data_IF_490938533918
#
_entry.id   IF_490938533918
#
_cell.length_a   1.000
_cell.length_b   1.000
_cell.length_c   1.000
_cell.angle_alpha   90.00
_cell.angle_beta   90.00
_cell.angle_gamma   90.00
#
_symmetry.space_group_name_H-M   'P 1'
#
loop_
_entity.id
_entity.type
_entity.pdbx_description
1 polymer ?
#
# COMPACT_ATOMS: atom_id res chain seq x y z
N UNK A 1 34.79 42.89 -9.16
CA UNK A 1 34.78 41.34 -9.30
C UNK A 1 33.65 40.63 -8.48
N UNK A 2 32.49 40.49 -9.27
CA UNK A 2 31.35 39.57 -8.91
C UNK A 2 31.16 38.65 -10.22
N UNK A 3 31.53 38.16 -11.11
CA UNK A 3 31.24 37.40 -12.42
C UNK A 3 31.51 36.00 -11.96
N UNK A 4 32.08 35.32 -11.40
CA UNK A 4 32.30 34.01 -11.38
C UNK A 4 31.45 32.86 -10.55
N UNK A 5 30.30 33.64 -9.62
CA UNK A 5 29.79 32.92 -8.87
C UNK A 5 28.27 32.77 -9.86
N UNK A 6 27.88 33.52 -10.30
CA UNK A 6 26.78 32.96 -11.17
C UNK A 6 26.95 32.62 -12.27
N UNK A 7 28.12 32.20 -12.93
CA UNK A 7 28.33 31.35 -14.20
C UNK A 7 28.62 29.33 -13.45
N UNK A 8 28.99 29.49 -12.14
CA UNK A 8 28.90 28.10 -11.57
C UNK A 8 27.53 27.39 -11.54
N UNK A 9 26.71 28.54 -10.75
CA UNK A 9 25.26 28.23 -10.58
C UNK A 9 24.45 27.66 -11.87
N UNK A 10 24.70 28.18 -12.82
CA UNK A 10 24.12 27.54 -14.37
C UNK A 10 24.95 26.24 -14.95
N UNK A 11 26.01 25.95 -14.81
CA UNK A 11 26.66 25.07 -14.90
C UNK A 11 26.00 23.44 -14.36
N UNK A 12 25.90 23.91 -12.48
CA UNK A 12 25.40 22.88 -11.81
C UNK A 12 24.14 22.41 -12.22
N UNK A 13 23.29 23.75 -12.74
CA UNK A 13 21.71 22.99 -12.88
C UNK A 13 21.55 22.73 -14.04
N UNK A 14 22.54 23.18 -15.28
CA UNK A 14 22.49 22.51 -16.43
C UNK A 14 23.07 20.70 -16.60
N UNK A 15 23.86 20.86 -15.43
CA UNK A 15 23.91 19.27 -14.89
C UNK A 15 22.89 18.07 -14.38
N UNK A 16 22.35 18.69 -13.69
CA UNK A 16 21.41 18.62 -13.11
C UNK A 16 19.95 17.90 -14.05
N UNK A 17 19.61 19.01 -14.72
CA UNK A 17 18.67 18.83 -15.75
C UNK A 17 18.68 17.72 -16.49
N UNK A 18 20.36 17.78 -17.12
CA UNK A 18 20.31 16.78 -18.10
C UNK A 18 20.67 14.93 -17.22
N UNK A 19 20.70 15.06 -15.78
CA UNK A 19 20.49 13.87 -15.36
C UNK A 19 19.40 13.32 -15.03
N UNK A 20 18.49 14.37 -14.78
CA UNK A 20 16.65 14.03 -14.87
C UNK A 20 16.22 13.34 -15.77
N UNK A 21 16.50 14.30 -17.11
CA UNK A 21 16.09 14.07 -18.19
C UNK A 21 16.34 12.66 -18.82
N UNK A 22 17.84 11.80 -18.49
CA UNK A 22 17.96 11.06 -18.90
C UNK A 22 17.73 9.79 -17.92
N UNK A 23 17.25 10.21 -16.67
CA UNK A 23 16.35 9.08 -15.86
C UNK A 23 15.12 8.97 -16.07
N UNK A 24 14.36 10.20 -16.66
CA UNK A 24 13.38 9.88 -17.32
C UNK A 24 13.27 9.42 -18.71
N UNK A 25 14.06 9.57 -19.60
CA UNK A 25 14.17 8.71 -20.57
C UNK A 25 14.34 7.35 -20.01
N UNK A 26 15.47 6.68 -19.34
CA UNK A 26 15.21 5.81 -19.18
C UNK A 26 14.22 4.37 -18.12
N UNK A 27 13.47 5.54 -17.40
CA UNK A 27 11.93 5.35 -17.51
C UNK A 27 11.35 4.81 -18.61
N UNK A 28 11.08 5.57 -19.24
CA UNK A 28 10.36 5.43 -20.44
C UNK A 28 10.42 4.47 -21.08
N UNK A 29 12.05 4.42 -21.61
CA UNK A 29 12.62 3.43 -22.37
C UNK A 29 12.24 1.90 -21.85
N UNK A 30 11.96 1.49 -20.48
CA UNK A 30 11.94 0.59 -19.65
C UNK A 30 10.32 -0.23 -19.22
N UNK A 31 9.79 1.33 -20.09
CA UNK A 31 8.32 1.20 -19.99
C UNK A 31 7.66 0.84 -21.84
N UNK A 32 8.76 0.60 -22.63
CA UNK A 32 8.21 -0.38 -23.89
C UNK A 32 8.21 -1.42 -23.74
N UNK A 33 7.50 -2.14 -23.68
CA UNK A 33 7.08 -3.43 -23.47
C UNK A 33 6.89 -4.12 -25.27
N UNK A 34 7.90 -5.03 -25.60
CA UNK A 34 7.72 -5.49 -26.92
C UNK A 34 6.53 -6.56 -26.82
N UNK A 35 5.56 -6.45 -27.69
CA UNK A 35 4.30 -7.73 -28.08
C UNK A 35 5.25 -8.76 -27.89
N UNK A 36 5.34 -9.68 -27.33
CA UNK A 36 5.58 -10.71 -27.19
C UNK A 36 4.28 -11.43 -28.36
N UNK A 37 4.46 -12.29 -29.29
CA UNK A 37 3.56 -12.93 -29.93
C UNK A 37 3.16 -13.91 -28.93
N UNK A 38 2.59 -14.59 -28.38
CA UNK A 38 2.71 -14.96 -27.39
C UNK A 38 1.22 -15.96 -28.23
N UNK A 39 1.57 -17.18 -28.36
CA UNK A 39 0.45 -18.06 -28.98
C UNK A 39 -0.65 -18.12 -27.67
N UNK A 40 -1.72 -18.04 -28.37
CA UNK A 40 -3.19 -17.69 -26.97
C UNK A 40 -2.73 -18.50 -26.13
N UNK A 41 -3.54 -18.60 -24.56
CA UNK A 41 -3.14 -19.57 -24.08
C UNK A 41 -4.24 -20.67 -23.93
N UNK A 42 -4.32 -21.97 -24.11
CA UNK A 42 -5.73 -22.84 -24.29
C UNK A 42 -6.09 -22.85 -22.62
N UNK A 43 -7.52 -22.42 -22.74
CA UNK A 43 -8.22 -22.12 -21.12
C UNK A 43 -9.27 -23.44 -21.34
N UNK A 44 -9.06 -24.28 -22.45
CA UNK A 44 -10.09 -25.37 -22.03
C UNK A 44 -10.03 -26.13 -20.80
N UNK A 45 -8.87 -26.00 -19.99
CA UNK A 45 -8.77 -26.81 -18.68
C UNK A 45 -9.51 -25.88 -17.54
N UNK A 46 -9.95 -24.61 -17.75
CA UNK A 46 -10.28 -23.19 -17.01
C UNK A 46 -11.95 -23.98 -16.71
N UNK A 47 -12.26 -23.59 -18.42
CA UNK A 47 -13.40 -23.75 -18.60
C UNK A 47 -14.66 -25.27 -18.25
N UNK A 48 -13.93 -26.29 -18.30
CA UNK A 48 -13.67 -27.48 -17.55
C UNK A 48 -14.25 -27.75 -16.70
N UNK A 49 -13.78 -27.17 -16.03
CA UNK A 49 -13.04 -27.10 -14.25
C UNK A 49 -14.31 -26.11 -13.86
N UNK A 50 -14.51 -24.84 -14.12
CA UNK A 50 -15.44 -24.18 -13.78
C UNK A 50 -16.82 -24.09 -14.25
N UNK A 51 -17.01 -24.99 -15.55
CA UNK A 51 -18.07 -24.93 -16.65
C UNK A 51 -18.78 -23.55 -16.82
N UNK A 52 -17.87 -23.26 -17.32
CA UNK A 52 -17.80 -21.89 -18.33
C UNK A 52 -18.23 -22.57 -19.60
N UNK A 53 -19.41 -21.67 -19.96
CA UNK A 53 -19.25 -22.28 -21.91
C UNK A 53 -19.75 -20.94 -22.84
N UNK A 54 -19.55 -20.93 -24.03
CA UNK A 54 -19.83 -19.54 -25.11
C UNK A 54 -21.46 -19.02 -24.79
N UNK A 55 -21.10 -17.45 -24.19
CA UNK A 55 -22.52 -16.82 -24.23
C UNK A 55 -22.32 -16.58 -22.48
N UNK A 56 -21.95 -17.18 -21.61
CA UNK A 56 -22.06 -16.76 -20.21
C UNK A 56 -21.26 -15.83 -20.17
N UNK A 57 -21.57 -14.97 -19.27
CA UNK A 57 -20.14 -13.59 -18.55
C UNK A 57 -18.90 -13.70 -19.07
N UNK A 58 -18.35 -12.66 -19.17
CA UNK A 58 -16.46 -12.90 -19.46
C UNK A 58 -15.98 -13.61 -18.21
N UNK A 59 -15.12 -14.35 -18.19
CA UNK A 59 -14.07 -14.92 -17.54
C UNK A 59 -13.87 -14.15 -15.99
N UNK A 60 -13.53 -12.40 -16.29
CA UNK A 60 -13.47 -11.46 -15.56
C UNK A 60 -14.36 -11.57 -14.35
N UNK A 61 -15.69 -11.54 -14.59
CA UNK A 61 -16.83 -11.74 -14.16
C UNK A 61 -16.96 -13.03 -13.09
N UNK A 62 -15.95 -14.05 -12.76
CA UNK A 62 -15.84 -15.08 -12.38
C UNK A 62 -14.78 -14.66 -11.10
N UNK A 63 -14.16 -14.02 -11.45
CA UNK A 63 -12.52 -13.45 -10.35
C UNK A 63 -13.46 -12.21 -9.28
N UNK A 64 -13.48 -12.67 -7.93
CA UNK A 64 -14.11 -12.24 -6.70
C UNK A 64 -13.14 -10.93 -6.24
N UNK A 65 -13.61 -9.14 -6.57
CA UNK A 65 -12.67 -8.39 -6.15
C UNK A 65 -12.79 -8.00 -4.61
N UNK A 66 -12.36 -8.78 -3.73
CA UNK A 66 -12.64 -9.04 -2.46
C UNK A 66 -10.89 -9.28 -1.60
N UNK A 67 -10.62 -9.05 -0.62
CA UNK A 67 -9.88 -9.38 0.04
C UNK A 67 -9.61 -10.84 0.60
N UNK A 68 -10.62 -11.47 0.45
CA UNK A 68 -10.17 -12.96 0.78
C UNK A 68 -10.21 -13.77 -0.48
N UNK A 69 -10.35 -13.45 -1.57
CA UNK A 69 -10.00 -13.74 -2.93
C UNK A 69 -8.65 -13.41 -3.91
N UNK A 70 -8.28 -12.63 -3.38
CA UNK A 70 -7.03 -12.07 -3.88
C UNK A 70 -5.91 -12.26 -3.52
N UNK A 71 -4.97 -11.13 -4.21
CA UNK A 71 -3.40 -11.45 -3.27
C UNK A 71 -3.35 -10.66 -2.10
N UNK A 72 -2.23 -10.92 -1.61
CA UNK A 72 -2.19 -10.01 0.00
C UNK A 72 -2.18 -8.62 -0.07
N UNK A 73 -1.61 -8.04 -1.40
CA UNK A 73 -1.02 -6.65 -1.78
C UNK A 73 -2.40 -6.25 -2.67
N UNK A 74 -3.99 -7.05 -2.92
CA UNK A 74 -4.54 -6.15 -4.24
C UNK A 74 -5.87 -5.17 -3.32
N UNK A 75 -6.09 -5.76 -2.02
CA UNK A 75 -7.40 -4.78 -1.09
C UNK A 75 -6.64 -4.57 -0.39
N UNK A 76 -5.28 -4.34 -0.04
CA UNK A 76 -4.54 -4.03 1.72
C UNK A 76 -5.44 -3.15 3.28
N UNK A 77 -5.50 -3.74 3.83
CA UNK A 77 -6.22 -2.96 4.65
C UNK A 77 -5.19 -1.12 4.97
N UNK A 78 -5.74 0.11 4.83
CA UNK A 78 -5.12 1.07 5.10
C UNK A 78 -4.48 0.89 6.52
N UNK A 79 -3.39 1.70 6.09
CA UNK A 79 -2.72 1.62 7.66
C UNK A 79 -3.22 3.06 8.67
N UNK A 80 -3.32 2.76 10.14
CA UNK A 80 -3.39 3.82 11.25
C UNK A 80 -2.60 4.52 11.01
N UNK A 81 -2.93 5.87 10.94
CA UNK A 81 -1.74 6.98 11.12
C UNK A 81 -1.85 7.66 12.18
N UNK A 82 -1.46 8.01 12.54
CA UNK A 82 -0.82 9.06 14.06
C UNK A 82 -1.57 9.81 14.31
N UNK A 83 -2.69 10.58 13.47
CA UNK A 83 -3.54 11.89 13.70
C UNK A 83 -2.55 13.20 13.11
N UNK A 84 -1.16 12.89 13.40
CA UNK A 84 -0.17 14.36 12.38
C UNK A 84 0.75 13.74 11.94
N UNK A 85 1.14 14.61 10.85
CA UNK A 85 2.05 14.89 10.02
C UNK A 85 2.95 14.67 10.87
N UNK A 86 4.41 14.27 9.84
CA UNK A 86 5.86 13.87 10.27
C UNK A 86 6.55 15.28 9.59
N UNK A 87 7.64 15.61 10.44
CA UNK A 87 7.94 17.10 9.87
C UNK A 87 9.09 17.50 8.59
N UNK A 88 9.43 15.66 8.69
CA UNK A 88 10.55 15.37 7.88
C UNK A 88 9.76 14.85 6.60
N UNK A 89 10.43 14.44 5.00
CA UNK A 89 10.46 13.49 4.30
C UNK A 89 11.05 12.68 4.39
N UNK A 90 10.52 11.94 4.17
CA UNK A 90 10.70 9.94 4.33
C UNK A 90 10.71 9.18 2.92
N UNK A 91 11.43 8.61 2.29
CA UNK A 91 11.62 7.17 1.61
C UNK A 91 11.49 6.08 2.04
N UNK A 92 11.02 4.98 1.74
CA UNK A 92 11.36 4.02 2.47
C UNK A 92 11.10 2.70 1.16
N UNK A 93 11.76 1.96 1.71
CA UNK A 93 11.57 0.60 0.97
C UNK A 93 11.62 -0.33 1.88
N UNK A 94 10.84 -1.18 1.50
CA UNK A 94 10.20 -2.06 2.49
C UNK A 94 10.41 -3.81 1.55
N UNK A 95 10.59 -4.81 2.40
CA UNK A 95 10.66 -6.38 1.92
C UNK A 95 9.52 -6.77 2.62
N UNK A 96 8.86 -7.47 1.94
CA UNK A 96 7.91 -8.69 3.05
C UNK A 96 7.51 -9.82 2.39
N UNK A 97 6.94 -10.27 3.56
CA UNK A 97 6.90 -12.39 3.19
C UNK A 97 5.52 -11.88 3.81
N UNK A 98 4.65 -12.74 3.15
CA UNK A 98 3.43 -13.12 3.49
C UNK A 98 3.36 -14.92 3.38
N UNK A 99 2.73 -15.74 4.82
CA UNK A 99 3.06 -16.60 5.09
C UNK A 99 1.31 -16.93 4.65
N UNK A 100 0.74 -17.30 4.06
CA UNK A 100 -0.37 -17.77 3.98
C UNK A 100 -0.45 -19.74 3.30
N UNK A 101 -0.94 -20.75 4.22
CA UNK A 101 -1.15 -22.39 3.62
C UNK A 101 -1.61 -22.42 2.02
N UNK A 102 -0.83 -22.34 1.21
CA UNK A 102 -1.04 -22.38 -0.67
C UNK A 102 -0.31 -21.30 -1.02
N UNK A 103 -0.18 -20.50 -0.29
CA UNK A 103 0.24 -19.05 -1.18
C UNK A 103 1.13 -17.73 -0.20
N UNK A 104 2.48 -18.53 -0.26
CA UNK A 104 3.19 -17.86 0.31
C UNK A 104 3.55 -17.18 -1.28
N UNK A 105 4.22 -15.57 -0.57
CA UNK A 105 3.99 -14.30 -1.72
C UNK A 105 5.04 -13.55 -1.06
N UNK A 106 6.08 -13.01 -1.60
CA UNK A 106 7.22 -12.09 -1.38
C UNK A 106 6.78 -11.02 -2.08
N UNK A 107 7.22 -9.78 -1.18
CA UNK A 107 7.04 -8.28 -2.16
C UNK A 107 8.50 -7.34 -1.86
N UNK A 108 8.62 -6.55 -2.35
CA UNK A 108 9.32 -5.02 -2.19
C UNK A 108 8.65 -4.15 -2.75
N UNK A 109 8.40 -3.31 -1.85
CA UNK A 109 7.35 -1.93 -1.91
C UNK A 109 8.07 -0.34 -1.41
N UNK A 110 7.93 0.50 -2.16
CA UNK A 110 7.97 1.32 -1.92
C UNK A 110 7.03 2.39 -1.24
N UNK A 111 7.66 3.95 -0.71
CA UNK A 111 6.95 4.99 -0.05
C UNK A 111 7.65 5.88 0.02
N UNK A 112 6.92 7.00 -0.99
CA UNK A 112 7.54 8.96 -0.67
C UNK A 112 6.77 9.42 0.25
N UNK A 113 7.00 10.25 0.96
CA UNK A 113 6.24 11.11 1.81
C UNK A 113 6.59 12.24 1.94
N UNK A 114 6.13 13.12 1.86
CA UNK A 114 6.35 14.75 1.44
C UNK A 114 5.43 16.23 1.98
N UNK A 115 5.89 16.25 3.54
CA UNK A 115 5.36 17.34 4.02
C UNK A 115 6.14 18.83 3.15
N UNK A 116 4.59 19.32 3.58
CA UNK A 116 4.84 21.34 3.29
C UNK A 116 3.73 21.91 3.76
N UNK A 117 3.74 23.45 3.26
CA UNK A 117 2.59 24.40 3.56
C UNK A 117 3.19 24.21 5.21
N UNK A 118 4.14 24.36 5.77
CA UNK A 118 4.74 24.48 7.49
C UNK A 118 3.92 22.96 8.26
N UNK A 119 4.11 21.98 7.43
CA UNK A 119 3.64 20.70 8.25
C UNK A 119 2.21 20.47 8.61
N UNK A 120 1.43 21.36 7.35
CA UNK A 120 -0.13 21.72 7.40
C UNK A 120 -0.66 20.29 6.50
N UNK A 121 0.46 20.28 5.48
CA UNK A 121 -0.34 19.27 4.34
C UNK A 121 0.81 18.64 3.93
N UNK A 122 0.81 17.11 3.58
CA UNK A 122 1.90 16.73 3.09
C UNK A 122 1.10 15.30 1.83
N UNK A 123 1.92 15.09 0.90
CA UNK A 123 1.48 14.13 -0.36
C UNK A 123 2.02 12.91 0.51
N UNK A 124 1.50 11.58 0.07
CA UNK A 124 2.44 10.35 0.07
C UNK A 124 1.80 9.08 -1.20
N UNK A 125 2.99 9.18 -1.70
CA UNK A 125 3.04 8.16 -2.70
C UNK A 125 3.43 6.40 -2.21
N UNK A 126 2.94 5.56 -2.35
CA UNK A 126 3.58 3.89 -2.52
C UNK A 126 2.92 3.05 -2.91
N UNK A 127 3.11 1.80 -3.18
CA UNK A 127 2.98 0.67 -4.08
C UNK A 127 3.85 -0.60 -3.88
N UNK A 128 3.31 -1.25 -4.12
CA UNK A 128 4.25 -2.87 -4.88
C UNK A 128 5.21 -2.39 -5.76
N UNK A 129 6.03 -2.70 -5.65
CA UNK A 129 7.39 -2.66 -7.06
C UNK A 129 7.38 -3.70 -7.77
N UNK A 130 7.30 -4.68 -7.20
CA UNK A 130 7.11 -6.36 -7.15
C UNK A 130 6.44 -7.07 -6.47
N UNK A 131 5.95 -7.94 -6.72
CA UNK A 131 5.54 -9.32 -6.12
C UNK A 131 6.11 -10.92 -6.90
N UNK A 132 6.69 -11.73 -5.98
CA UNK A 132 6.32 -12.98 -6.24
C UNK A 132 5.89 -13.67 -5.63
N UNK A 133 4.75 -14.41 -6.68
CA UNK A 133 3.80 -15.06 -5.87
C UNK A 133 4.26 -16.84 -6.20
N UNK A 134 3.47 -17.93 -5.41
CA UNK A 134 2.99 -19.46 -5.64
C UNK A 134 2.49 -20.27 -5.20
N UNK A 135 1.18 -19.87 -5.88
CA UNK A 135 0.48 -20.65 -5.09
C UNK A 135 -0.16 -21.94 -5.61
N UNK A 136 -0.99 -22.65 -4.64
CA UNK A 136 -1.32 -24.17 -5.23
C UNK A 136 -2.46 -23.87 -5.57
N UNK A 137 -3.07 -25.36 -6.33
CA UNK A 137 -4.38 -25.69 -7.71
C UNK A 137 -5.41 -25.19 -6.54
N UNK A 138 -5.36 -25.32 -5.39
CA UNK A 138 -6.59 -25.36 -4.35
C UNK A 138 -7.17 -23.72 -4.34
N UNK A 139 -6.16 -22.70 -3.86
CA UNK A 139 -5.92 -21.57 -4.14
C UNK A 139 -6.37 -21.17 -5.76
N UNK A 140 -5.53 -21.63 -6.57
CA UNK A 140 -5.92 -21.76 -8.07
C UNK A 140 -7.12 -21.51 -8.07
N UNK A 141 -8.35 -22.33 -8.13
CA UNK A 141 -9.55 -22.91 -8.16
C UNK A 141 -10.53 -21.84 -7.03
N UNK A 142 -10.33 -22.12 -5.97
CA UNK A 142 -10.98 -21.28 -5.26
C UNK A 142 -11.34 -19.72 -5.44
N UNK A 143 -9.78 -19.18 -6.15
CA UNK A 143 -9.96 -17.47 -6.54
C UNK A 143 -10.35 -17.55 -8.17
N UNK A 144 -10.84 -18.33 -8.78
CA UNK A 144 -11.09 -18.54 -10.02
C UNK A 144 -10.15 -17.97 -11.57
N UNK A 145 -8.47 -18.29 -10.44
CA UNK A 145 -7.82 -18.06 -11.57
C UNK A 145 -7.47 -18.86 -12.70
N UNK A 146 -6.95 -18.14 -13.72
CA UNK A 146 -6.98 -18.39 -15.06
C UNK A 146 -4.81 -18.28 -15.48
N UNK A 147 -4.41 -18.79 -13.83
CA UNK A 147 -3.10 -18.68 -14.18
C UNK A 147 -3.04 -20.60 -14.01
N UNK A 148 -2.37 -21.09 -14.89
CA UNK A 148 -2.71 -22.53 -14.58
C UNK A 148 -1.27 -22.58 -13.83
N UNK A 149 0.19 -22.40 -14.20
CA UNK A 149 1.14 -22.87 -13.40
C UNK A 149 0.84 -22.13 -11.85
N UNK A 150 0.03 -21.06 -11.34
CA UNK A 150 -0.09 -21.06 -10.32
C UNK A 150 1.65 -19.81 -9.50
N UNK A 151 2.15 -19.55 -10.19
CA UNK A 151 3.26 -18.58 -9.56
C UNK A 151 4.08 -17.84 -10.82
N UNK A 152 4.71 -16.86 -10.32
CA UNK A 152 4.89 -15.43 -11.44
C UNK A 152 5.30 -14.23 -10.47
N UNK A 153 5.08 -13.42 -11.81
CA UNK A 153 5.69 -11.57 -10.92
C UNK A 153 4.66 -11.00 -10.99
N UNK A 154 4.03 -10.08 -10.32
CA UNK A 154 3.22 -8.77 -10.72
C UNK A 154 3.49 -8.31 -9.97
N UNK A 155 2.94 -6.52 -10.54
CA UNK A 155 3.22 -5.60 -9.98
C UNK A 155 2.33 -4.98 -9.24
N UNK A 156 2.02 -3.90 -8.40
CA UNK A 156 1.35 -3.25 -7.59
C UNK A 156 0.52 -2.16 -8.04
N UNK A 157 -0.72 -1.71 -7.76
CA UNK A 157 -1.40 -0.50 -7.73
C UNK A 157 -0.52 0.46 -7.06
N UNK A 158 -0.53 1.46 -7.30
CA UNK A 158 -0.11 2.81 -6.71
C UNK A 158 -1.36 3.94 -6.33
N UNK A 159 -0.54 4.39 -4.92
CA UNK A 159 -1.44 4.74 -3.91
C UNK A 159 -0.93 6.19 -3.83
N UNK A 160 -1.94 7.00 -4.30
CA UNK A 160 -1.69 8.49 -4.07
C UNK A 160 -2.52 9.50 -3.06
N UNK A 161 -1.80 9.63 -1.60
CA UNK A 161 -2.71 10.25 -0.91
C UNK A 161 -2.01 11.79 -0.04
N UNK A 162 -3.45 12.39 -0.30
CA UNK A 162 -3.46 13.18 0.12
C UNK A 162 -3.51 13.96 1.89
N UNK A 163 -2.57 14.33 2.78
CA UNK A 163 -2.98 14.64 4.31
C UNK A 163 -3.20 15.97 4.67
N UNK A 164 -4.16 16.07 5.53
CA UNK A 164 -4.07 17.49 6.20
C UNK A 164 -4.05 17.58 7.19
N UNK A 165 -3.36 18.55 8.07
CA UNK A 165 -3.32 18.58 9.95
C UNK A 165 -4.75 19.41 9.94
N UNK A 166 -5.64 18.66 10.58
CA UNK A 166 -6.77 19.29 10.88
C UNK A 166 -6.65 20.12 12.52
N UNK A 167 -6.17 19.07 13.06
CA UNK A 167 -6.01 20.17 14.74
C UNK A 167 -4.35 19.03 14.86
N UNK A 168 -3.45 19.52 15.91
CA UNK A 168 -2.24 19.52 16.24
C UNK A 168 -1.99 20.05 17.91
N UNK A 169 -1.68 19.47 18.67
CA UNK A 169 -1.07 19.60 20.23
C UNK A 169 -1.88 21.23 20.75
N UNK A 170 -3.08 21.06 20.59
CA UNK A 170 -4.28 21.41 21.45
C UNK A 170 -4.90 20.83 22.69
N UNK A 171 -6.09 21.37 23.22
CA UNK A 171 -6.70 20.71 24.19
C UNK A 171 -7.52 19.43 23.82
N UNK A 172 -7.83 19.27 21.94
CA UNK A 172 -8.07 18.53 21.41
C UNK A 172 -7.34 16.97 20.91
N UNK A 173 -7.55 16.08 20.77
CA UNK A 173 -6.74 15.39 20.15
C UNK A 173 -6.30 15.61 18.99
N UNK A 174 -4.80 15.38 18.31
CA UNK A 174 -4.23 15.17 17.43
C UNK A 174 -4.98 14.79 16.16
N UNK A 175 -5.56 15.81 15.24
CA UNK A 175 -6.59 14.84 14.21
C UNK A 175 -5.64 14.99 13.06
N UNK A 176 -6.12 14.05 12.02
CA UNK A 176 -5.24 14.37 10.59
C UNK A 176 -6.55 13.80 9.54
N UNK A 177 -6.54 14.26 8.29
CA UNK A 177 -7.27 13.82 7.60
C UNK A 177 -6.57 12.90 6.25
N UNK A 178 -6.98 12.04 5.91
CA UNK A 178 -5.90 11.37 4.61
C UNK A 178 -7.47 10.91 3.67
N UNK A 179 -6.89 11.58 2.58
CA UNK A 179 -8.03 11.24 0.89
C UNK A 179 -6.37 10.35 0.14
N UNK A 180 -7.05 9.20 -0.31
CA UNK A 180 -6.37 8.19 -1.11
C UNK A 180 -6.70 8.04 -1.76
N UNK A 181 -6.18 7.99 -3.27
CA UNK A 181 -6.74 7.01 -4.82
C UNK A 181 -5.54 5.88 -4.86
N UNK A 182 -6.14 4.91 -5.35
CA UNK A 182 -6.12 3.93 -5.49
C UNK A 182 -6.10 3.72 -7.19
N UNK A 183 -4.95 3.49 -7.96
CA UNK A 183 -4.81 3.07 -9.09
C UNK A 183 -5.23 1.57 -9.65
N UNK A 184 -5.54 1.80 -10.78
CA UNK A 184 -5.88 0.43 -11.55
C UNK A 184 -4.44 -0.40 -12.70
N UNK A 185 -3.12 0.05 -11.49
CA UNK A 185 -2.01 -0.36 -12.80
C UNK A 185 -1.55 -1.06 -11.92
N UNK A 186 -1.89 -2.02 -11.39
CA UNK A 186 -1.69 -3.61 -10.95
C UNK A 186 -1.56 -4.65 -11.98
N UNK A 187 -1.18 -5.91 -11.64
CA UNK A 187 -1.18 -6.58 -13.27
C UNK A 187 -1.47 -8.02 -12.76
N UNK A 188 -1.70 -8.76 -13.47
CA UNK A 188 -2.39 -10.32 -13.15
C UNK A 188 -3.38 -10.51 -12.19
N UNK A 189 -4.45 -10.08 -13.00
CA UNK A 189 -5.87 -10.05 -12.38
C UNK A 189 -6.24 -11.57 -12.83
N UNK A 190 -5.47 -12.46 -13.85
CA UNK A 190 -6.25 -13.69 -14.52
C UNK A 190 -5.39 -14.45 -13.29
N UNK A 191 -4.30 -13.91 -12.48
CA UNK A 191 -3.99 -14.92 -11.23
C UNK A 191 -4.55 -14.44 -10.11
N UNK A 192 -5.74 -13.75 -9.70
CA UNK A 192 -6.14 -13.23 -8.86
C UNK A 192 -5.46 -12.26 -8.00
N UNK A 193 -4.24 -12.05 -8.33
CA UNK A 193 -3.07 -11.23 -7.64
C UNK A 193 -3.21 -9.55 -7.49
N UNK A 194 -4.21 -8.51 -8.74
CA UNK A 194 -4.50 -7.30 -8.33
C UNK A 194 -5.95 -7.23 -9.02
N UNK A 195 -6.15 -6.28 -8.82
CA UNK A 195 -7.93 -5.99 -9.14
C UNK A 195 -8.38 -5.47 -10.64
N UNK A 196 -7.23 -4.91 -10.98
CA UNK A 196 -7.10 -4.27 -12.22
C UNK A 196 -8.57 -2.69 -12.27
N UNK A 197 -8.92 -2.57 -11.10
CA UNK A 197 -9.46 -1.95 -10.60
C UNK A 197 -9.29 -0.77 -9.55
N UNK A 198 -9.87 0.60 -9.89
CA UNK A 198 -9.41 1.93 -9.05
C UNK A 198 -10.39 1.47 -7.85
N UNK A 199 -10.05 2.48 -6.73
CA UNK A 199 -10.51 2.47 -5.96
C UNK A 199 -10.16 3.85 -4.66
N UNK A 200 -10.61 3.98 -3.96
CA UNK A 200 -10.13 5.52 -2.77
C UNK A 200 -10.91 4.92 -1.31
N UNK A 201 -9.98 5.83 -0.59
CA UNK A 201 -10.47 5.70 0.44
C UNK A 201 -10.35 7.35 1.19
N UNK A 202 -10.62 7.12 2.27
CA UNK A 202 -10.90 8.74 2.99
C UNK A 202 -11.14 8.41 4.61
N UNK A 203 -10.22 8.88 5.50
CA UNK A 203 -10.37 8.47 7.22
C UNK A 203 -9.68 9.79 7.89
N UNK A 204 -10.12 10.02 8.78
CA UNK A 204 -9.76 10.95 9.91
C UNK A 204 -8.93 10.09 10.99
N UNK A 205 -7.58 9.75 11.45
CA UNK A 205 -6.71 9.87 12.48
C UNK A 205 -7.21 10.43 13.64
N UNK A 206 -6.66 9.78 14.95
CA UNK A 206 -6.54 10.94 16.29
C UNK A 206 -6.02 10.04 17.18
N UNK A 207 -4.86 11.11 17.77
CA UNK A 207 -4.27 10.54 18.46
C UNK A 207 -4.06 11.61 19.69
N UNK A 208 -3.77 11.05 20.78
CA UNK A 208 -3.06 11.80 22.14
C UNK A 208 -1.86 11.60 22.80
N UNK A 209 -0.89 12.80 22.98
CA UNK A 209 0.31 11.71 23.85
C UNK A 209 0.37 12.39 25.38
N UNK A 210 0.48 11.08 26.01
CA UNK A 210 1.40 11.07 27.26
C UNK A 210 2.45 10.72 27.58
N UNK A 211 3.11 11.52 28.03
CA UNK A 211 4.51 11.49 28.60
C UNK A 211 4.73 11.27 30.22
N UNK A 212 4.92 10.46 30.69
CA UNK A 212 5.75 10.20 31.94
C UNK A 212 6.53 10.99 32.54
N UNK A 213 7.02 10.93 33.77
CA UNK A 213 8.31 11.96 34.10
C UNK A 213 9.32 11.09 33.78
N UNK A 214 9.71 10.01 33.19
CA UNK A 214 10.89 8.93 33.03
C UNK A 214 10.98 8.95 32.03
N UNK A 215 10.33 10.14 30.77
CA UNK A 215 10.46 9.63 29.36
C UNK A 215 9.93 8.97 28.50
N UNK A 216 8.65 8.36 29.02
CA UNK A 216 8.02 7.11 28.31
C UNK A 216 7.06 8.07 27.81
N UNK A 217 6.75 8.04 26.65
CA UNK A 217 5.29 8.35 25.32
C UNK A 217 4.96 7.08 25.48
N UNK A 218 3.50 7.51 25.78
CA UNK A 218 2.34 6.46 25.59
C UNK A 218 1.34 7.64 24.46
N UNK A 219 0.95 6.89 23.51
CA UNK A 219 0.21 7.72 22.39
C UNK A 219 -1.25 6.73 21.71
N UNK A 220 -2.18 6.44 22.44
CA UNK A 220 -3.58 5.94 21.71
C UNK A 220 -3.55 6.47 20.50
N UNK A 221 -4.10 5.58 19.59
CA UNK A 221 -4.63 6.02 18.04
C UNK A 221 -6.20 5.57 17.71
N UNK A 222 -6.52 6.39 17.02
CA UNK A 222 -7.59 5.89 16.58
C UNK A 222 -7.90 6.00 15.22
N UNK A 223 -8.48 5.62 14.25
CA UNK A 223 -8.89 6.12 12.68
C UNK A 223 -10.50 5.32 12.52
N UNK A 224 -11.39 6.62 11.85
CA UNK A 224 -12.58 6.21 11.29
C UNK A 224 -12.39 6.48 9.43
N UNK A 225 -13.31 5.69 9.04
CA UNK A 225 -13.39 6.64 7.62
C UNK A 225 -13.70 5.36 6.71
N UNK A 226 -13.67 5.47 5.30
CA UNK A 226 -14.78 4.53 4.37
C UNK A 226 -13.54 4.32 3.40
N UNK A 227 -13.78 3.16 2.56
CA UNK A 227 -12.95 2.42 1.22
C UNK A 227 -14.37 2.27 0.46
N UNK A 228 -13.74 2.60 -0.69
CA UNK A 228 -14.75 2.17 -2.03
C UNK A 228 -13.57 1.70 -2.74
N UNK A 229 -14.24 1.02 -3.87
CA UNK A 229 -13.18 0.11 -5.00
C UNK A 229 -14.24 -0.38 -5.56
N UNK A 230 -14.07 -0.74 -7.29
CA UNK A 230 -14.73 -1.19 -8.52
C UNK A 230 -14.37 -2.71 -8.45
N UNK A 231 -15.84 -3.23 -8.81
CA UNK A 231 -15.74 -4.86 -9.16
C UNK A 231 -16.10 -5.16 -9.89
N UNK A 232 -16.10 -6.58 -10.34
CA UNK A 232 -16.22 -7.01 -11.69
C UNK A 232 -17.38 -7.50 -11.58
N UNK A 233 -18.26 -7.65 -10.45
CA UNK A 233 -19.74 -7.72 -10.56
C UNK A 233 -20.99 -6.72 -10.96
N UNK A 234 -21.69 -7.17 -12.30
CA UNK A 234 -22.55 -6.38 -12.96
C UNK A 234 -23.56 -5.72 -12.22
N UNK A 235 -24.02 -6.54 -11.13
CA UNK A 235 -25.59 -6.04 -10.78
C UNK A 235 -24.61 -4.84 -9.30
N UNK A 236 -23.26 -5.45 -9.55
CA UNK A 236 -23.04 -4.26 -8.11
C UNK A 236 -21.34 -3.33 -8.58
N UNK A 237 -21.52 -2.85 -9.45
CA UNK A 237 -20.05 -2.43 -9.86
C UNK A 237 -19.31 -1.94 -8.42
N UNK A 238 -19.58 -1.74 -7.53
CA UNK A 238 -18.82 -1.51 -6.35
C UNK A 238 -18.63 -1.76 -5.17
N UNK A 239 -18.11 -1.66 -4.15
CA UNK A 239 -18.35 -2.08 -3.10
C UNK A 239 -17.32 -0.95 -2.26
N UNK A 240 -18.14 -0.48 -1.10
CA UNK A 240 -17.96 0.18 0.17
C UNK A 240 -17.73 -0.33 1.34
N UNK A 241 -16.92 -0.10 2.11
CA UNK A 241 -16.98 -0.53 3.40
C UNK A 241 -16.69 0.58 4.62
N UNK A 242 -16.75 -0.01 5.89
CA UNK A 242 -16.81 1.35 6.66
C UNK A 242 -14.68 0.80 7.02
N UNK A 243 -14.26 1.80 6.99
CA UNK A 243 -12.96 1.74 7.58
C UNK A 243 -12.56 2.00 9.24
N UNK A 244 -12.08 1.27 10.24
CA UNK A 244 -12.07 1.16 11.46
C UNK A 244 -10.32 1.02 11.66
N UNK A 245 -9.62 1.73 12.88
CA UNK A 245 -9.18 1.07 13.73
C UNK A 245 -8.47 1.75 14.97
N UNK A 246 -7.79 0.89 15.65
CA UNK A 246 -7.56 1.21 17.41
C UNK A 246 -6.33 0.60 17.28
N UNK A 247 -5.06 1.59 18.45
CA UNK A 247 -3.94 1.66 18.55
C UNK A 247 -3.30 1.92 19.51
N UNK A 248 -1.80 1.91 19.81
CA UNK A 248 -0.90 2.43 20.62
C UNK A 248 0.13 2.62 19.98
N UNK A 249 1.17 3.44 20.40
CA UNK A 249 2.35 3.77 19.93
C UNK A 249 3.57 3.76 21.88
N UNK A 250 4.46 3.27 22.35
CA UNK A 250 5.19 3.44 23.19
C UNK A 250 6.30 3.77 23.13
N UNK A 251 6.81 4.92 22.79
CA UNK A 251 7.94 5.85 22.50
C UNK A 251 9.04 5.96 23.59
N UNK A 252 10.29 5.80 23.64
CA UNK A 252 11.42 5.65 24.32
C UNK A 252 12.85 5.76 23.63
N UNK A 253 13.37 7.13 23.66
CA UNK A 253 15.22 6.97 23.42
C UNK A 253 15.16 6.71 21.91
N UNK A 254 14.26 7.12 21.02
CA UNK A 254 14.34 7.31 19.86
C UNK A 254 13.60 5.50 19.40
N UNK A 255 13.48 4.21 19.79
CA UNK A 255 12.62 3.49 19.62
C UNK A 255 10.84 4.27 20.22
N UNK A 256 10.63 3.22 18.61
CA UNK A 256 8.63 3.12 19.08
C UNK A 256 8.11 1.84 19.02
N UNK A 257 7.11 0.99 19.43
CA UNK A 257 6.49 0.14 19.81
C UNK A 257 5.00 0.74 19.61
N UNK A 258 4.52 -0.07 18.36
CA UNK A 258 3.69 0.08 17.64
C UNK A 258 2.50 -0.85 17.86
N UNK A 259 1.32 -1.20 18.57
CA UNK A 259 0.26 -2.18 18.73
C UNK A 259 -1.25 -1.85 17.85
N UNK A 260 -1.43 -2.44 16.92
CA UNK A 260 -2.94 -2.20 16.76
C UNK A 260 -3.81 -3.43 15.72
N UNK A 261 -4.80 -2.92 15.76
CA UNK A 261 -6.17 -3.86 15.37
C UNK A 261 -6.58 -2.65 14.24
N UNK A 262 -6.90 -2.91 13.07
CA UNK A 262 -7.52 -2.19 11.77
C UNK A 262 -7.87 -3.49 10.76
N UNK A 263 -9.12 -2.61 9.86
CA UNK A 263 -10.31 -3.32 9.01
C UNK A 263 -10.76 -2.00 8.61
N UNK A 264 -11.53 -3.45 7.94
CA UNK A 264 -12.66 -2.50 7.08
C UNK A 264 -13.72 -3.26 7.11
N UNK A 265 -15.02 -2.89 6.74
CA UNK A 265 -16.57 -3.88 7.32
C UNK A 265 -17.43 -3.12 5.91
N UNK A 266 -16.99 -4.26 4.21
CA UNK A 266 -17.64 -4.37 3.62
C UNK A 266 -19.23 -4.74 3.70
N UNK A 267 -20.26 -4.00 2.59
CA UNK A 267 -21.49 -4.57 2.88
C UNK A 267 -21.93 -5.76 2.26
N UNK A 268 -20.74 -6.32 1.17
CA UNK A 268 -20.97 -7.17 -0.17
C UNK A 268 -21.17 -8.73 0.45
N UNK A 269 -20.82 -8.76 1.89
CA UNK A 269 -20.19 -10.11 2.58
C UNK A 269 -19.58 -11.37 1.99
N UNK A 270 -18.93 -10.70 0.58
CA UNK A 270 -18.23 -11.71 -0.14
C UNK A 270 -16.59 -11.97 0.23
N UNK A 271 -16.30 -11.75 1.59
CA UNK A 271 -14.91 -11.79 2.28
C UNK A 271 -14.23 -10.24 1.67
N UNK A 272 -15.27 -9.71 2.05
CA UNK A 272 -14.97 -7.88 1.92
C UNK A 272 -14.89 -7.49 3.74
N UNK A 273 -14.39 -8.28 5.24
CA UNK A 273 -14.56 -7.65 6.06
C UNK A 273 -12.91 -8.22 6.54
N UNK A 274 -11.86 -7.38 5.95
CA UNK A 274 -10.60 -7.76 6.28
C UNK A 274 -10.42 -7.31 8.10
N UNK A 275 -9.77 -7.69 8.86
CA UNK A 275 -9.22 -7.65 9.96
C UNK A 275 -8.09 -8.42 10.46
N UNK A 276 -7.04 -6.96 10.95
CA UNK A 276 -5.68 -7.27 10.92
C UNK A 276 -5.35 -6.93 12.52
N UNK A 277 -4.04 -7.69 12.87
CA UNK A 277 -3.81 -6.98 14.29
C UNK A 277 -2.48 -6.85 13.03
N UNK A 278 -1.52 -5.56 13.71
CA UNK A 278 -0.22 -5.01 13.68
C UNK A 278 0.45 -4.78 14.68
N UNK A 279 1.54 -5.36 14.84
CA UNK A 279 2.87 -5.14 15.68
C UNK A 279 4.13 -4.56 14.93
N UNK A 280 4.83 -3.76 15.67
CA UNK A 280 5.80 -2.61 14.70
C UNK A 280 6.83 -2.44 15.86
N UNK A 281 8.01 -2.40 15.38
CA UNK A 281 9.24 -1.69 16.17
C UNK A 281 10.20 -0.96 15.28
N UNK A 282 10.28 0.07 15.46
CA UNK A 282 10.98 1.29 14.99
C UNK A 282 12.01 1.94 15.59
N UNK A 283 13.22 1.73 15.35
CA UNK A 283 14.07 2.70 15.70
C UNK A 283 14.80 3.94 14.76
N UNK A 284 15.22 4.64 15.23
CA UNK A 284 14.97 6.12 14.78
C UNK A 284 16.51 6.37 14.70
N UNK A 285 17.09 7.07 13.81
CA UNK A 285 18.42 7.24 13.91
C UNK A 285 18.32 8.91 13.32
N UNK A 286 20.08 9.53 13.20
CA UNK A 286 20.08 11.02 12.91
C UNK A 286 18.67 11.17 11.30
N UNK A 287 19.15 10.44 10.03
CA UNK A 287 18.57 10.82 8.99
C UNK A 287 18.23 9.34 8.26
N UNK A 288 18.12 8.58 9.41
CA UNK A 288 17.50 6.71 8.70
C UNK A 288 16.66 6.54 10.13
N UNK A 289 15.71 5.71 9.42
CA UNK A 289 15.40 4.76 10.33
C UNK A 289 15.21 3.61 10.17
N UNK A 290 15.00 2.13 10.67
CA UNK A 290 14.95 0.77 10.61
C UNK A 290 13.54 0.24 11.32
N UNK A 291 12.63 -0.78 10.75
CA UNK A 291 11.43 -0.47 10.93
C UNK A 291 10.77 -2.30 10.86
N UNK A 292 10.29 -2.87 11.95
CA UNK A 292 10.54 -4.11 11.64
C UNK A 292 8.56 -4.31 12.04
N UNK A 293 7.93 -4.74 11.45
CA UNK A 293 6.47 -5.10 11.38
C UNK A 293 6.03 -6.60 11.41
N UNK A 294 5.34 -6.88 12.10
CA UNK A 294 4.73 -7.95 11.84
C UNK A 294 3.15 -7.81 12.02
N UNK A 295 2.09 -8.16 10.84
CA UNK A 295 0.97 -8.56 10.60
C UNK A 295 0.34 -10.12 10.99
N UNK A 296 -1.26 -10.05 11.39
CA UNK A 296 -1.33 -10.97 12.00
C UNK A 296 -3.17 -11.29 11.00
N UNK A 297 -3.66 -11.41 10.03
CA UNK A 297 -4.77 -11.38 9.53
C UNK A 297 -5.60 -12.54 10.45
N UNK A 298 -6.46 -11.90 10.36
CA UNK A 298 -7.78 -12.09 11.74
C UNK A 298 -8.95 -13.11 10.78
N UNK A 299 -9.66 -12.33 10.15
CA UNK A 299 -10.40 -12.52 9.05
C UNK A 299 -10.21 -11.66 7.46
N UNK A 300 -11.17 -12.27 6.70
CA UNK A 300 -11.04 -12.26 5.48
C UNK A 300 -9.67 -11.70 4.57
N UNK A 301 -8.42 -11.98 5.34
CA UNK A 301 -6.92 -11.83 4.75
C UNK A 301 -6.25 -12.60 5.47
N UNK A 302 -6.11 -13.55 5.58
CA UNK A 302 -5.47 -14.55 6.41
C UNK A 302 -4.04 -14.84 6.39
N UNK A 303 -3.40 -13.67 6.01
CA UNK A 303 -1.92 -13.90 5.88
C UNK A 303 -1.25 -13.40 7.04
N UNK A 304 0.34 -13.97 7.70
CA UNK A 304 0.90 -13.72 8.33
C UNK A 304 1.83 -12.87 7.90
N UNK A 305 2.43 -11.31 8.05
CA UNK A 305 3.24 -10.71 7.19
C UNK A 305 4.18 -10.27 7.96
N UNK A 306 5.33 -10.65 7.44
CA UNK A 306 6.69 -10.21 7.99
C UNK A 306 7.30 -9.19 7.61
N UNK A 307 7.79 -7.77 7.71
CA UNK A 307 8.70 -6.81 6.81
C UNK A 307 9.09 -5.98 7.99
N UNK A 308 10.27 -5.81 6.48
CA UNK A 308 11.83 -4.80 7.03
C UNK A 308 11.76 -3.69 6.50
N UNK A 309 11.58 -2.73 6.95
CA UNK A 309 11.77 -1.50 6.33
C UNK A 309 13.03 -0.82 6.12
N UNK A 310 13.63 0.00 5.38
CA UNK A 310 14.66 1.10 5.25
C UNK A 310 14.29 1.88 5.28
N UNK A 311 14.51 3.08 5.52
CA UNK A 311 13.27 4.52 5.83
C UNK A 311 14.92 5.73 6.07
N UNK A 312 14.57 6.21 4.76
CA UNK A 312 15.72 8.04 4.46
C UNK A 312 15.00 9.31 5.03
N UNK A 313 15.55 9.52 5.83
CA UNK A 313 15.07 11.18 6.35
C UNK A 313 15.26 12.02 5.44
N UNK A 314 14.45 12.80 4.84
CA UNK A 314 15.14 13.93 4.10
C UNK A 314 14.81 15.55 4.72
N UNK A 315 15.34 16.62 4.75
CA UNK A 315 15.32 17.33 5.33
C UNK A 315 13.84 18.02 4.54
N UNK A 316 12.88 19.08 4.99
CA UNK A 316 12.01 18.88 3.78
C UNK A 316 12.79 20.36 2.83
N UNK A 317 11.96 20.16 1.79
CA UNK A 317 12.76 21.29 0.97
C UNK A 317 12.33 22.64 0.95
N UNK A 318 13.00 23.54 1.06
CA UNK A 318 13.22 24.99 1.56
C UNK A 318 12.02 25.64 0.25
#
# INVERSE_FOLDING_TARGET
MALPIFLKGFFIFGRQIDTMRNLILFFFLALIRLPATAQEPDWGWWNNLHGWESGMPGWRNWIIISPAYLGPNALPVPELKRGFLLNKSEIEVTASTHFYSGDPTQDISGRAYIPFAEGKIAIEMYGVIIEHYNYIEEIRNERFSRDEDGKGIAFGDLYFSTMIQLFKDRKFPNTLLRVTLRTASGSNIEAARYSDAPGYFADLSFSKDFTSKEGLLFRPIGMLGFYSWQTNDELNLQNDALLYGMGADLEKNAWRFTGSCTGYFGYKNNGDRPMQLNFGLRKDFKNTALNVQYQHGLHDWLYKTLRFSFIWKLNPAH
#
